data_IF_717838336394
#
_entry.id   IF_717838336394
#
_cell.length_a   1.000
_cell.length_b   1.000
_cell.length_c   1.000
_cell.angle_alpha   90.00
_cell.angle_beta   90.00
_cell.angle_gamma   90.00
#
_symmetry.space_group_name_H-M   'P 1'
#
loop_
_entity.id
_entity.type
_entity.pdbx_description
1 polymer ?
#
# COMPACT_ATOMS: atom_id res chain seq x y z
N UNK A 1 91.42 46.85 20.75
CA UNK A 1 89.96 47.26 20.94
C UNK A 1 89.19 46.51 20.75
N UNK A 2 89.04 45.53 21.87
CA UNK A 2 88.21 44.41 22.56
C UNK A 2 86.59 44.69 22.13
N UNK A 3 85.63 44.12 21.27
CA UNK A 3 85.05 44.85 21.28
C UNK A 3 84.18 44.07 22.89
N UNK A 4 83.23 44.84 23.61
CA UNK A 4 82.33 44.38 24.72
C UNK A 4 81.34 43.50 23.87
N UNK A 5 81.08 41.75 24.40
CA UNK A 5 80.06 41.33 24.15
C UNK A 5 78.36 41.94 24.18
N UNK A 6 77.79 42.14 23.06
CA UNK A 6 77.05 42.63 22.72
C UNK A 6 76.17 41.59 23.46
N UNK A 7 74.81 42.32 24.53
CA UNK A 7 74.35 41.22 25.50
C UNK A 7 73.56 40.24 25.28
N UNK A 8 73.50 39.00 26.02
CA UNK A 8 73.25 37.79 25.62
C UNK A 8 71.45 38.16 25.94
N UNK A 9 70.93 39.00 26.47
CA UNK A 9 69.91 39.31 26.97
C UNK A 9 68.44 39.67 24.99
N UNK A 10 69.68 40.51 24.59
CA UNK A 10 68.68 40.76 22.67
C UNK A 10 68.14 39.70 22.30
N UNK A 11 68.89 38.45 22.16
CA UNK A 11 68.93 37.22 21.34
C UNK A 11 67.75 36.64 21.97
N UNK A 12 68.03 36.53 23.65
CA UNK A 12 66.86 35.84 24.45
C UNK A 12 65.60 36.42 24.51
N UNK A 13 65.26 37.86 24.60
CA UNK A 13 64.16 38.38 24.31
C UNK A 13 63.50 38.00 22.81
N UNK A 14 64.19 38.47 21.49
CA UNK A 14 63.89 37.67 20.15
C UNK A 14 63.58 36.03 20.37
N UNK A 15 63.78 35.22 21.03
CA UNK A 15 63.01 34.10 21.31
C UNK A 15 62.03 33.70 22.03
N UNK A 16 61.89 34.62 22.83
CA UNK A 16 61.01 34.78 23.78
C UNK A 16 60.18 35.19 23.47
N UNK A 17 60.23 36.17 22.11
CA UNK A 17 58.59 36.75 21.48
C UNK A 17 58.67 36.17 20.26
N UNK A 18 59.38 34.85 19.80
CA UNK A 18 59.42 34.31 18.79
C UNK A 18 58.18 33.09 18.96
N UNK A 19 59.03 32.29 20.37
CA UNK A 19 58.41 31.49 21.13
C UNK A 19 56.77 31.69 21.62
N UNK A 20 56.52 32.83 22.04
CA UNK A 20 55.22 33.33 21.71
C UNK A 20 54.41 33.45 20.75
N UNK A 21 55.22 33.90 19.82
CA UNK A 21 53.92 34.00 18.78
C UNK A 21 54.25 32.94 17.69
N UNK A 22 54.72 31.53 18.09
CA UNK A 22 54.30 30.41 17.72
C UNK A 22 53.66 29.92 18.82
N UNK A 23 53.16 30.13 20.00
CA UNK A 23 52.64 29.04 20.85
C UNK A 23 50.54 29.22 20.82
N UNK A 24 50.74 30.69 20.09
CA UNK A 24 49.33 31.35 19.83
C UNK A 24 48.92 30.47 18.61
N UNK A 25 49.21 29.84 17.77
CA UNK A 25 48.52 29.05 16.42
C UNK A 25 48.47 27.47 17.09
N UNK A 26 49.56 27.32 17.77
CA UNK A 26 49.28 26.18 18.59
C UNK A 26 47.92 25.75 19.19
N UNK A 27 48.11 26.91 19.81
CA UNK A 27 46.29 27.11 21.37
C UNK A 27 45.19 27.36 20.03
N UNK A 28 45.52 28.14 19.18
CA UNK A 28 44.26 28.09 18.24
C UNK A 28 43.60 26.75 17.71
N UNK A 29 44.94 26.27 16.79
CA UNK A 29 44.85 24.65 16.26
C UNK A 29 44.28 23.70 17.60
N UNK A 30 44.75 23.70 18.54
CA UNK A 30 43.96 22.76 19.85
C UNK A 30 42.65 23.14 20.08
N UNK A 31 41.96 24.45 19.94
CA UNK A 31 40.86 24.55 20.55
C UNK A 31 40.20 24.11 19.41
N UNK A 32 40.11 24.64 18.25
CA UNK A 32 39.83 24.05 16.77
C UNK A 32 39.20 22.16 16.89
N UNK A 33 40.61 22.29 17.43
CA UNK A 33 40.50 20.58 17.25
C UNK A 33 39.70 19.89 18.46
N UNK A 34 40.11 20.25 19.72
CA UNK A 34 38.97 19.71 20.79
C UNK A 34 37.05 20.68 20.60
N UNK A 35 36.70 21.53 19.87
CA UNK A 35 35.91 21.54 19.21
C UNK A 35 35.05 20.86 18.19
N UNK A 36 35.82 20.79 16.86
CA UNK A 36 35.60 18.88 16.48
C UNK A 36 35.49 18.04 17.42
N UNK A 37 36.28 17.68 17.86
CA UNK A 37 36.13 16.64 18.97
C UNK A 37 34.28 16.32 19.88
N UNK A 38 34.32 17.80 20.29
CA UNK A 38 32.93 17.94 20.80
C UNK A 38 31.95 17.85 20.13
N UNK A 39 32.10 18.60 19.09
CA UNK A 39 30.73 18.43 18.22
C UNK A 39 30.71 16.75 17.13
N UNK A 40 31.90 15.67 17.18
CA UNK A 40 31.38 14.55 16.63
C UNK A 40 31.13 13.83 17.87
N UNK A 41 31.32 14.00 19.21
CA UNK A 41 30.84 13.60 20.65
C UNK A 41 29.40 13.89 20.46
N UNK A 42 28.44 14.91 19.73
CA UNK A 42 27.28 15.49 20.43
C UNK A 42 26.36 14.75 19.22
N UNK A 43 27.14 14.94 17.99
CA UNK A 43 26.50 13.96 17.07
C UNK A 43 26.28 12.51 16.96
N UNK A 44 27.21 12.01 17.46
CA UNK A 44 26.79 10.40 18.58
C UNK A 44 26.28 10.68 19.58
N UNK A 45 26.14 11.36 19.98
CA UNK A 45 25.09 11.17 21.38
C UNK A 45 23.64 11.41 20.61
N UNK A 46 23.34 12.45 19.58
CA UNK A 46 22.26 12.77 18.69
C UNK A 46 21.93 11.29 17.98
N UNK A 47 22.88 10.49 17.62
CA UNK A 47 22.75 9.45 16.91
C UNK A 47 22.19 7.85 17.60
N UNK A 48 22.28 8.08 19.29
CA UNK A 48 22.42 6.99 20.44
C UNK A 48 20.58 7.26 20.98
N UNK A 49 20.45 8.46 20.90
CA UNK A 49 19.11 8.73 21.23
C UNK A 49 18.10 8.67 20.52
N UNK A 50 18.58 8.33 19.14
CA UNK A 50 17.55 8.04 17.65
C UNK A 50 17.60 6.69 17.65
N UNK A 51 18.63 5.75 18.08
CA UNK A 51 19.09 5.06 18.02
C UNK A 51 17.75 4.43 19.16
N UNK A 52 17.50 4.70 19.83
CA UNK A 52 17.10 4.46 21.73
C UNK A 52 15.34 4.63 21.08
N UNK A 53 14.81 5.17 20.89
CA UNK A 53 13.53 6.03 19.93
C UNK A 53 13.27 4.74 19.15
N UNK A 54 14.24 4.42 17.90
CA UNK A 54 13.68 3.53 17.04
C UNK A 54 13.43 1.64 17.68
N UNK A 55 14.65 2.17 19.13
CA UNK A 55 14.02 1.05 19.54
C UNK A 55 12.75 0.37 20.33
N UNK A 56 12.35 1.15 21.20
CA UNK A 56 11.23 1.88 21.64
C UNK A 56 10.00 1.72 20.48
N UNK A 57 10.09 2.11 19.24
CA UNK A 57 9.30 2.17 18.63
C UNK A 57 9.37 0.68 17.87
N UNK A 58 9.98 -0.50 17.89
CA UNK A 58 10.18 -1.49 17.50
C UNK A 58 9.48 -2.26 18.52
N UNK A 59 10.38 -2.27 19.58
CA UNK A 59 9.32 -2.95 21.14
C UNK A 59 8.12 -2.76 21.15
N UNK A 60 7.50 -1.69 21.07
CA UNK A 60 6.40 -1.27 20.96
C UNK A 60 5.38 -2.12 20.16
N UNK A 61 5.62 -2.31 19.16
CA UNK A 61 5.46 -2.70 17.72
C UNK A 61 5.01 -4.28 18.22
N UNK A 62 6.07 -5.03 18.27
CA UNK A 62 6.19 -6.21 18.68
C UNK A 62 5.19 -6.81 19.83
N UNK A 63 5.31 -5.43 20.82
CA UNK A 63 3.99 -5.62 22.18
C UNK A 63 2.61 -5.49 21.81
N UNK A 64 2.23 -4.79 20.36
CA UNK A 64 1.65 -4.41 20.01
C UNK A 64 0.80 -5.63 19.10
N UNK A 65 1.76 -6.55 18.75
CA UNK A 65 1.37 -7.83 17.96
C UNK A 65 0.95 -8.95 18.81
N UNK A 66 1.68 -8.80 19.86
CA UNK A 66 1.75 -10.04 21.35
C UNK A 66 0.15 -9.41 21.92
N UNK A 67 -0.28 -8.59 21.93
CA UNK A 67 -2.00 -8.22 22.87
C UNK A 67 -2.81 -8.23 21.63
N UNK A 68 -2.65 -8.27 20.44
CA UNK A 68 -3.67 -9.18 18.88
C UNK A 68 -3.71 -9.82 19.00
N UNK A 69 -3.01 -11.04 19.31
CA UNK A 69 -2.21 -12.28 18.97
C UNK A 69 -3.38 -13.10 20.61
N UNK A 70 -3.12 -12.37 21.67
CA UNK A 70 -3.47 -13.00 22.57
C UNK A 70 -5.39 -12.35 22.67
N UNK A 71 -5.64 -11.47 22.03
CA UNK A 71 -7.16 -10.73 21.80
C UNK A 71 -7.48 -11.66 20.91
N UNK A 72 -6.85 -12.36 20.11
CA UNK A 72 -7.60 -13.57 19.24
C UNK A 72 -7.93 -14.73 19.43
N UNK A 73 -6.80 -15.07 20.04
CA UNK A 73 -6.78 -16.37 21.33
C UNK A 73 -7.81 -16.45 22.47
N UNK A 74 -8.24 -15.37 22.95
CA UNK A 74 -9.32 -15.03 24.31
C UNK A 74 -10.50 -15.21 23.31
N UNK A 75 -10.86 -14.21 22.33
CA UNK A 75 -11.82 -14.74 21.09
C UNK A 75 -12.58 -15.81 21.16
N UNK A 76 -11.26 -16.49 20.48
CA UNK A 76 -11.27 -18.05 19.73
C UNK A 76 -11.80 -19.04 21.22
N UNK A 77 -11.01 -18.59 22.39
CA UNK A 77 -11.37 -19.40 23.39
C UNK A 77 -12.77 -18.93 24.05
N UNK A 78 -13.34 -18.09 24.11
CA UNK A 78 -15.38 -17.53 24.14
C UNK A 78 -15.57 -18.34 23.33
N UNK A 79 -15.50 -18.10 22.33
CA UNK A 79 -16.34 -18.83 21.14
C UNK A 79 -16.14 -20.16 21.23
N UNK A 80 -14.95 -20.88 21.43
CA UNK A 80 -15.26 -22.72 22.00
C UNK A 80 -16.21 -22.51 23.16
N UNK A 81 -15.79 -21.91 23.83
CA UNK A 81 -16.50 -22.03 25.38
C UNK A 81 -18.18 -22.31 24.93
N UNK A 82 -18.81 -20.93 24.08
CA UNK A 82 -19.81 -20.49 23.67
C UNK A 82 -20.51 -21.76 22.68
N UNK A 83 -19.96 -22.60 22.05
CA UNK A 83 -20.34 -23.63 21.42
C UNK A 83 -20.30 -25.35 21.88
N UNK A 84 -19.24 -24.95 22.76
CA UNK A 84 -19.70 -26.37 23.95
C UNK A 84 -20.36 -26.13 24.58
N UNK A 85 -21.30 -24.77 24.91
CA UNK A 85 -22.27 -24.57 25.74
C UNK A 85 -23.77 -24.55 25.35
N UNK A 86 -23.45 -25.15 24.04
CA UNK A 86 -24.50 -24.99 22.71
C UNK A 86 -25.22 -23.66 22.74
N UNK A 87 -24.88 -22.52 22.63
CA UNK A 87 -24.86 -21.37 22.39
C UNK A 87 -24.63 -21.11 20.95
N UNK A 88 -25.55 -20.82 20.11
CA UNK A 88 -25.31 -20.54 18.95
C UNK A 88 -24.60 -19.39 18.55
N UNK A 89 -23.57 -19.38 17.90
CA UNK A 89 -22.80 -17.78 17.80
C UNK A 89 -23.25 -16.69 17.06
N UNK A 90 -23.54 -15.53 17.70
CA UNK A 90 -23.31 -14.63 17.41
C UNK A 90 -22.11 -13.65 17.08
N UNK A 91 -21.90 -13.77 15.39
CA UNK A 91 -22.15 -14.35 14.42
C UNK A 91 -21.52 -14.26 13.57
N UNK A 92 -21.57 -15.57 12.77
CA UNK A 92 -20.27 -15.92 12.00
C UNK A 92 -19.27 -14.32 11.49
N UNK A 93 -20.36 -13.80 10.63
CA UNK A 93 -19.86 -12.25 10.37
C UNK A 93 -18.83 -11.54 11.29
N UNK A 94 -18.99 -11.70 12.72
CA UNK A 94 -18.31 -11.00 13.48
C UNK A 94 -16.90 -11.48 13.80
N UNK A 95 -16.41 -12.96 13.49
CA UNK A 95 -15.62 -13.70 13.45
C UNK A 95 -14.60 -13.81 11.95
N UNK A 96 -15.78 -13.62 10.62
CA UNK A 96 -14.99 -12.94 9.49
C UNK A 96 -14.62 -11.59 9.04
N UNK A 97 -15.24 -10.51 9.98
CA UNK A 97 -14.29 -9.23 10.15
C UNK A 97 -13.46 -9.06 10.91
N UNK A 98 -13.13 -9.68 11.86
CA UNK A 98 -11.67 -9.89 12.49
C UNK A 98 -10.53 -10.85 11.54
N UNK A 99 -11.01 -12.00 11.17
CA UNK A 99 -10.44 -12.71 10.16
C UNK A 99 -9.65 -11.63 8.92
N UNK A 100 -10.67 -11.27 8.23
CA UNK A 100 -10.25 -10.13 7.19
C UNK A 100 -9.42 -8.73 8.01
N UNK A 101 -9.56 -8.81 8.63
CA UNK A 101 -8.96 -7.51 9.54
C UNK A 101 -7.30 -7.83 10.57
N UNK A 102 -7.23 -8.61 10.50
CA UNK A 102 -5.82 -9.56 10.65
C UNK A 102 -5.12 -9.46 8.59
N UNK A 103 -6.02 -9.98 7.67
CA UNK A 103 -5.21 -10.15 6.93
C UNK A 103 -5.18 -9.09 6.49
N UNK A 104 -5.97 -7.85 6.41
CA UNK A 104 -5.36 -6.48 5.88
C UNK A 104 -4.14 -5.75 6.78
N UNK A 105 -4.14 -6.31 8.03
CA UNK A 105 -3.27 -5.29 8.94
C UNK A 105 -1.70 -6.42 8.26
N UNK A 106 -1.88 -7.75 8.45
CA UNK A 106 -0.81 -8.70 8.02
C UNK A 106 -0.29 -8.21 6.31
N UNK A 107 -1.49 -8.15 5.27
CA UNK A 107 -0.73 -7.07 4.37
C UNK A 107 -0.48 -6.03 3.85
N UNK A 108 -0.50 -4.87 5.45
CA UNK A 108 -0.08 -3.80 5.57
C UNK A 108 0.77 -3.45 5.90
N UNK A 109 1.67 -4.10 6.64
CA UNK A 109 2.80 -4.75 7.26
C UNK A 109 4.10 -5.44 6.20
N UNK A 110 3.22 -6.18 5.66
CA UNK A 110 4.26 -6.91 4.66
C UNK A 110 4.72 -5.74 3.37
N UNK A 111 3.78 -4.79 2.87
CA UNK A 111 4.20 -3.79 2.47
C UNK A 111 4.92 -2.96 2.64
N UNK A 112 4.87 -2.43 3.97
CA UNK A 112 5.56 -1.83 5.10
C UNK A 112 7.17 -1.84 4.74
N UNK A 113 7.32 -3.51 5.29
CA UNK A 113 8.24 -4.30 5.53
C UNK A 113 9.52 -4.15 3.80
N UNK A 114 8.82 -4.35 2.94
CA UNK A 114 8.71 -4.01 1.21
C UNK A 114 9.31 -2.68 0.47
N UNK A 115 8.64 -1.94 0.71
CA UNK A 115 9.12 -0.63 0.59
C UNK A 115 8.29 0.35 1.83
N UNK A 116 9.21 1.11 2.68
CA UNK A 116 9.11 1.95 3.60
C UNK A 116 8.30 3.31 3.20
N UNK A 117 9.01 3.64 1.93
CA UNK A 117 8.01 5.03 1.60
C UNK A 117 7.14 4.60 0.92
N UNK A 118 7.05 3.61 0.17
CA UNK A 118 5.73 3.67 -0.76
C UNK A 118 4.30 3.96 0.56
N UNK A 119 4.34 2.66 1.55
CA UNK A 119 3.29 2.41 2.49
C UNK A 119 3.15 3.72 3.07
N UNK A 120 4.28 4.92 3.45
CA UNK A 120 3.92 6.02 4.00
C UNK A 120 2.73 7.12 2.86
N UNK A 121 3.74 7.11 2.04
CA UNK A 121 2.71 8.03 0.59
C UNK A 121 1.58 7.41 0.25
N UNK A 122 1.21 5.65 0.30
CA UNK A 122 0.09 5.12 0.39
C UNK A 122 -1.16 5.89 1.95
N UNK A 123 -0.69 5.63 2.98
CA UNK A 123 -0.88 6.10 4.29
C UNK A 123 -1.22 8.01 3.75
N UNK A 124 -0.53 8.45 3.88
CA UNK A 124 -0.81 10.15 3.20
C UNK A 124 -1.98 10.19 2.52
N UNK A 125 -2.05 9.45 1.02
CA UNK A 125 -3.32 9.34 0.38
C UNK A 125 -4.36 8.57 0.53
N UNK A 126 -4.41 7.57 1.39
CA UNK A 126 -5.86 6.92 2.12
C UNK A 126 -6.31 8.66 2.90
N UNK A 127 -5.26 8.53 3.59
CA UNK A 127 -5.81 10.10 4.85
C UNK A 127 -6.19 11.17 4.06
N UNK A 128 -6.37 11.44 3.27
CA UNK A 128 -6.28 12.68 1.98
C UNK A 128 -7.95 12.24 1.71
N UNK A 129 -7.94 11.04 1.24
CA UNK A 129 -9.00 10.78 0.61
C UNK A 129 -10.40 10.36 1.57
N UNK A 130 -9.99 9.65 2.83
CA UNK A 130 -10.92 9.89 3.81
C UNK A 130 -11.02 11.30 4.39
N UNK A 131 -10.36 12.26 4.42
CA UNK A 131 -10.29 13.72 4.47
C UNK A 131 -11.45 14.21 3.30
N UNK A 132 -11.12 13.98 2.55
CA UNK A 132 -11.92 14.30 1.59
C UNK A 132 -13.43 13.95 1.65
N UNK A 133 -13.44 12.49 1.67
CA UNK A 133 -14.92 12.18 2.04
C UNK A 133 -15.70 12.59 3.01
N UNK A 134 -14.91 12.74 4.09
CA UNK A 134 -15.55 13.69 5.04
C UNK A 134 -16.28 15.00 5.32
N UNK A 135 -15.13 16.19 4.21
CA UNK A 135 -16.15 17.23 4.04
C UNK A 135 -17.15 17.01 2.67
N UNK A 136 -16.87 16.26 1.72
CA UNK A 136 -18.10 15.61 1.46
C UNK A 136 -18.99 15.31 1.93
N UNK A 137 -19.09 14.44 2.99
CA UNK A 137 -20.08 14.62 3.90
C UNK A 137 -20.59 15.57 4.26
N UNK A 138 -20.06 16.41 4.83
CA UNK A 138 -20.26 17.34 5.54
C UNK A 138 -21.20 18.49 4.57
N UNK A 139 -20.68 18.82 3.40
CA UNK A 139 -21.19 19.47 2.67
C UNK A 139 -22.36 19.03 2.60
N UNK A 140 -22.34 17.70 1.89
CA UNK A 140 -23.88 17.14 1.86
C UNK A 140 -24.84 16.92 2.39
N UNK A 141 -24.14 17.73 3.96
CA UNK A 141 -25.33 17.60 5.01
C UNK A 141 -26.01 18.91 5.25
N UNK A 142 -25.15 19.48 5.17
CA UNK A 142 -25.16 21.50 4.80
C UNK A 142 -25.93 21.53 3.76
N UNK A 143 -25.76 21.07 2.70
CA UNK A 143 -26.80 21.06 1.41
C UNK A 143 -27.98 20.27 1.70
N UNK A 144 -28.28 19.56 2.30
CA UNK A 144 -29.20 18.75 2.66
C UNK A 144 -30.50 19.62 3.70
N UNK A 145 -29.27 20.39 4.54
CA UNK A 145 -29.95 20.97 6.16
C UNK A 145 -30.48 22.54 5.35
N UNK A 146 -29.86 23.07 4.18
CA UNK A 146 -30.41 24.46 3.47
C UNK A 146 -31.83 23.83 2.84
N UNK A 147 -31.61 22.69 1.94
CA UNK A 147 -32.78 22.09 0.94
C UNK A 147 -34.15 22.05 1.97
N UNK A 148 -33.63 21.71 3.58
CA UNK A 148 -35.28 21.67 4.58
C UNK A 148 -35.43 22.80 4.73
N UNK A 149 -34.69 23.75 4.48
CA UNK A 149 -35.37 24.91 5.06
C UNK A 149 -35.82 25.58 4.01
N UNK A 150 -35.43 25.57 2.66
CA UNK A 150 -35.75 26.19 1.59
C UNK A 150 -37.44 25.57 1.56
N UNK A 151 -37.69 24.48 2.05
CA UNK A 151 -38.64 23.77 1.75
C UNK A 151 -39.46 23.88 2.75
N UNK A 152 -39.46 24.43 3.85
CA UNK A 152 -39.84 24.97 4.87
C UNK A 152 -40.38 26.52 4.57
N UNK A 153 -39.74 27.52 4.07
CA UNK A 153 -40.14 28.48 3.67
C UNK A 153 -41.14 28.09 2.59
N UNK A 154 -40.78 27.83 1.76
CA UNK A 154 -41.98 27.49 0.25
C UNK A 154 -43.37 27.35 0.93
N UNK A 155 -43.54 26.40 1.94
CA UNK A 155 -44.73 25.33 2.66
C UNK A 155 -45.05 26.54 3.48
N UNK A 156 -44.35 27.67 4.35
CA UNK A 156 -45.15 28.25 5.29
C UNK A 156 -45.59 29.28 3.72
N UNK A 157 -44.75 29.93 2.39
CA UNK A 157 -45.33 30.93 1.52
C UNK A 157 -46.77 30.49 0.78
N UNK A 158 -46.64 29.10 0.85
CA UNK A 158 -47.83 28.34 0.45
C UNK A 158 -49.20 28.50 1.43
N UNK A 159 -48.84 28.06 2.88
CA UNK A 159 -49.91 28.29 3.35
C UNK A 159 -50.89 29.71 4.06
N UNK A 160 -49.84 30.81 3.95
CA UNK A 160 -49.85 32.13 3.97
C UNK A 160 -50.51 32.35 2.57
N UNK A 161 -50.55 31.96 1.36
CA UNK A 161 -51.06 32.79 0.12
C UNK A 161 -52.57 31.98 0.47
N UNK A 162 -52.73 30.45 0.75
CA UNK A 162 -53.93 29.83 1.21
C UNK A 162 -54.57 30.93 2.09
N UNK A 163 -54.33 31.11 3.22
CA UNK A 163 -55.01 32.03 3.90
C UNK A 163 -55.43 33.48 3.59
N UNK A 164 -54.54 34.18 2.65
CA UNK A 164 -54.72 35.52 1.83
C UNK A 164 -55.77 35.25 1.38
N UNK A 165 -55.89 33.92 0.17
CA UNK A 165 -57.58 33.80 -0.58
C UNK A 165 -58.52 33.51 0.00
N UNK A 166 -58.53 33.01 1.17
CA UNK A 166 -59.11 32.32 2.22
C UNK A 166 -60.58 33.37 2.69
N UNK A 167 -59.51 34.32 3.40
CA UNK A 167 -60.15 35.71 3.91
C UNK A 167 -60.85 36.50 2.80
N UNK A 168 -59.80 36.85 1.69
CA UNK A 168 -60.05 36.98 0.41
C UNK A 168 -61.95 37.05 -0.58
N UNK A 169 -61.86 35.49 -0.22
CA UNK A 169 -62.58 34.89 -0.75
C UNK A 169 -63.89 35.43 0.22
N UNK A 170 -63.55 34.97 1.73
CA UNK A 170 -64.78 35.14 2.98
C UNK A 170 -64.81 36.89 2.57
N UNK A 171 -64.30 38.26 2.48
CA UNK A 171 -65.25 39.16 1.97
C UNK A 171 -65.47 39.31 0.69
N UNK A 172 -65.11 38.64 -0.18
CA UNK A 172 -65.93 39.01 -1.22
C UNK A 172 -67.58 38.13 -1.66
N UNK A 173 -67.52 37.07 -0.74
CA UNK A 173 -69.13 36.22 -0.35
C UNK A 173 -69.87 37.23 0.65
N UNK A 174 -69.31 38.33 1.19
CA UNK A 174 -69.71 38.96 1.90
C UNK A 174 -70.11 39.98 1.41
N UNK A 175 -69.60 40.61 0.89
CA UNK A 175 -69.84 42.25 -0.16
C UNK A 175 -70.55 42.25 -1.64
N UNK A 176 -71.21 40.62 -1.74
CA UNK A 176 -72.09 40.13 -2.71
C UNK A 176 -73.51 40.92 -2.49
N UNK A 177 -73.86 41.77 -3.54
CA UNK A 177 -75.56 41.83 -2.82
C UNK A 177 -76.22 41.12 -3.60
N UNK A 178 -77.59 40.25 -2.80
CA UNK A 178 -78.35 39.44 -3.19
C UNK A 178 -78.93 40.01 -4.47
N UNK A 179 -78.21 39.83 -5.68
CA UNK A 179 -79.06 39.86 -6.98
C UNK A 179 -79.09 38.39 -7.93
N UNK A 180 -80.36 38.34 -8.62
CA UNK A 180 -80.19 37.41 -9.57
C UNK A 180 -79.93 35.78 -9.18
N UNK A 181 -80.61 35.44 -8.64
CA UNK A 181 -80.97 33.74 -9.37
C UNK A 181 -81.52 34.12 -10.81
N UNK A 182 -81.70 33.40 -11.87
CA UNK A 182 -81.97 33.66 -13.36
C UNK A 182 -80.94 34.33 -14.21
N UNK A 183 -80.04 33.84 -14.73
CA UNK A 183 -79.81 33.78 -16.00
C UNK A 183 -78.74 32.11 -16.06
N UNK A 184 -79.05 31.30 -16.66
CA UNK A 184 -78.66 30.67 -17.95
C UNK A 184 -77.49 29.40 -17.75
N UNK A 185 -77.54 28.73 -17.65
CA UNK A 185 -77.53 27.34 -19.02
C UNK A 185 -76.66 27.69 -19.93
N UNK A 186 -76.08 26.83 -20.45
CA UNK A 186 -75.30 27.02 -21.81
C UNK A 186 -73.72 27.46 -22.15
N UNK A 187 -72.82 26.60 -21.48
CA UNK A 187 -71.62 26.32 -22.65
C UNK A 187 -70.27 25.31 -22.05
N UNK A 188 -70.76 24.18 -22.41
CA UNK A 188 -69.63 23.23 -22.18
C UNK A 188 -68.45 23.59 -23.24
N UNK A 189 -67.40 23.98 -23.47
CA UNK A 189 -66.68 23.55 -24.03
C UNK A 189 -65.49 22.01 -23.55
N UNK A 190 -65.66 21.42 -24.72
CA UNK A 190 -64.95 19.80 -24.56
C UNK A 190 -63.52 20.45 -24.38
N UNK A 191 -62.91 19.27 -23.10
CA UNK A 191 -61.64 18.97 -22.85
C UNK A 191 -61.10 17.87 -23.74
N UNK A 192 -60.36 17.61 -24.23
CA UNK A 192 -59.70 16.61 -25.10
C UNK A 192 -59.19 15.81 -23.63
N UNK A 193 -59.40 14.80 -23.76
CA UNK A 193 -58.47 13.59 -23.26
C UNK A 193 -57.19 13.50 -24.10
N UNK A 194 -56.31 13.75 -23.41
CA UNK A 194 -54.90 13.74 -23.68
C UNK A 194 -54.10 12.26 -22.32
N UNK A 195 -54.54 11.18 -22.74
CA UNK A 195 -53.80 10.20 -22.02
C UNK A 195 -52.43 10.78 -22.09
N UNK A 196 -51.59 10.51 -20.64
CA UNK A 196 -50.44 10.06 -20.51
C UNK A 196 -49.96 9.33 -19.49
N UNK A 197 -48.88 8.27 -19.42
CA UNK A 197 -49.15 6.73 -19.25
C UNK A 197 -48.68 6.73 -17.80
N UNK A 198 -49.47 6.03 -16.60
CA UNK A 198 -49.19 5.95 -15.21
C UNK A 198 -48.05 4.76 -15.39
N UNK A 199 -46.99 4.99 -15.55
CA UNK A 199 -45.90 3.45 -15.39
C UNK A 199 -46.61 3.72 -13.86
N UNK A 200 -47.08 2.25 -13.40
CA UNK A 200 -47.13 1.61 -12.19
C UNK A 200 -45.42 0.64 -11.61
N UNK A 201 -45.00 0.67 -10.43
CA UNK A 201 -43.67 0.15 -10.24
C UNK A 201 -44.40 -1.41 -10.07
N UNK A 202 -43.71 -2.32 -10.69
CA UNK A 202 -44.11 -4.03 -10.80
C UNK A 202 -44.00 -4.36 -9.04
N UNK A 203 -45.25 -5.21 -8.55
CA UNK A 203 -45.27 -5.72 -6.86
C UNK A 203 -44.60 -6.73 -7.47
N UNK A 204 -43.75 -7.19 -6.31
CA UNK A 204 -42.78 -8.78 -6.55
C UNK A 204 -44.22 -9.71 -5.92
N UNK A 205 -44.56 -10.18 -6.91
CA UNK A 205 -45.06 -11.36 -7.15
C UNK A 205 -44.38 -12.21 -5.74
N UNK A 206 -45.24 -12.72 -4.85
CA UNK A 206 -45.12 -13.97 -3.97
C UNK A 206 -45.46 -14.96 -4.47
N UNK A 207 -44.93 -15.73 -5.41
CA UNK A 207 -45.08 -17.03 -5.80
C UNK A 207 -44.20 -18.10 -5.23
N UNK A 208 -44.41 -18.64 -4.55
CA UNK A 208 -44.40 -19.69 -3.19
C UNK A 208 -43.95 -20.79 -3.91
N UNK A 209 -42.46 -21.46 -4.42
CA UNK A 209 -42.26 -22.54 -4.72
C UNK A 209 -42.62 -23.77 -3.77
N UNK A 210 -43.72 -24.14 -3.83
CA UNK A 210 -44.19 -25.53 -3.35
C UNK A 210 -42.71 -26.48 -3.85
N UNK A 211 -42.08 -27.03 -2.65
CA UNK A 211 -41.03 -27.85 -2.37
C UNK A 211 -41.92 -28.81 -2.80
N UNK A 212 -41.39 -30.02 -4.04
CA UNK A 212 -41.58 -31.45 -3.88
C UNK A 212 -40.92 -31.82 -2.83
N UNK A 213 -41.65 -33.15 -1.60
CA UNK A 213 -40.73 -33.79 -1.05
C UNK A 213 -40.19 -35.02 -1.74
N UNK A 214 -39.04 -34.57 -1.36
CA UNK A 214 -38.25 -35.22 -2.20
C UNK A 214 -37.31 -36.32 -0.96
N UNK A 215 -37.72 -37.34 -1.24
CA UNK A 215 -37.21 -38.18 -0.34
C UNK A 215 -35.97 -38.65 -0.48
N UNK A 216 -35.16 -37.63 0.79
CA UNK A 216 -33.66 -38.23 1.18
C UNK A 216 -33.21 -39.62 1.40
N UNK A 217 -33.38 -40.15 0.39
CA UNK A 217 -32.22 -41.30 0.39
C UNK A 217 -31.08 -41.07 0.55
N UNK A 218 -30.33 -41.24 1.60
CA UNK A 218 -29.37 -41.18 2.06
C UNK A 218 -28.14 -41.70 0.90
N UNK A 219 -27.33 -40.49 0.06
CA UNK A 219 -26.52 -41.06 -1.20
C UNK A 219 -25.54 -41.78 -0.21
N UNK A 220 -25.56 -43.29 -0.53
CA UNK A 220 -24.14 -44.15 0.24
C UNK A 220 -23.25 -43.46 -0.54
N UNK A 221 -22.39 -42.00 0.18
CA UNK A 221 -21.54 -41.44 0.16
C UNK A 221 -19.82 -42.63 0.82
N UNK A 222 -19.67 -43.75 -0.41
CA UNK A 222 -18.29 -44.33 -0.45
C UNK A 222 -18.08 -44.67 -1.69
N UNK A 223 -18.34 -43.36 -2.52
CA UNK A 223 -17.42 -43.20 -3.48
C UNK A 223 -16.33 -42.25 -3.19
N UNK A 224 -14.65 -43.42 -3.57
CA UNK A 224 -13.56 -42.58 -3.20
C UNK A 224 -14.01 -40.99 -4.20
N UNK A 225 -13.39 -39.85 -3.84
CA UNK A 225 -13.46 -38.45 -4.53
C UNK A 225 -12.19 -38.80 -5.27
N UNK A 226 -12.89 -38.00 -6.63
CA UNK A 226 -11.40 -37.79 -7.84
C UNK A 226 -10.20 -37.66 -7.29
N UNK A 227 -9.04 -37.89 -7.36
CA UNK A 227 -7.68 -36.68 -6.75
C UNK A 227 -8.01 -35.64 -7.60
N UNK A 228 -7.86 -34.43 -6.50
CA UNK A 228 -8.14 -33.50 -7.08
C UNK A 228 -6.67 -33.12 -8.16
N UNK A 229 -6.69 -32.61 -9.16
CA UNK A 229 -5.95 -32.52 -9.95
C UNK A 229 -4.60 -31.90 -8.87
N UNK A 230 -3.63 -32.19 -9.07
CA UNK A 230 -2.78 -31.70 -8.63
C UNK A 230 -2.22 -30.53 -9.26
N UNK A 231 -2.70 -29.56 -8.56
CA UNK A 231 -1.90 -28.17 -8.99
C UNK A 231 -0.95 -28.02 -9.59
N UNK A 232 -0.21 -28.58 -10.92
CA UNK A 232 1.01 -28.13 -11.11
C UNK A 232 1.66 -26.98 -11.53
N UNK A 233 2.93 -26.60 -10.68
CA UNK A 233 3.54 -25.56 -10.31
C UNK A 233 4.32 -24.96 -11.54
N UNK A 234 3.71 -23.72 -12.11
CA UNK A 234 4.12 -23.60 -13.68
C UNK A 234 5.51 -23.11 -13.36
N UNK A 235 6.02 -23.45 -14.97
CA UNK A 235 7.16 -22.83 -14.41
C UNK A 235 7.37 -21.31 -14.23
N UNK A 236 6.46 -20.51 -14.90
CA UNK A 236 6.45 -19.14 -14.07
C UNK A 236 6.49 -18.83 -13.08
N UNK A 237 5.88 -20.15 -12.18
CA UNK A 237 5.66 -19.61 -10.48
C UNK A 237 6.69 -20.46 -9.89
N UNK A 238 7.28 -21.09 -10.49
CA UNK A 238 8.86 -21.20 -9.98
C UNK A 238 10.06 -20.28 -10.21
N UNK A 239 9.48 -19.85 -11.52
CA UNK A 239 10.53 -18.42 -11.73
C UNK A 239 10.24 -17.24 -10.89
N UNK A 240 9.10 -17.48 -10.94
CA UNK A 240 8.68 -16.10 -9.38
C UNK A 240 9.26 -16.23 -8.43
N UNK A 241 9.10 -17.78 -7.87
CA UNK A 241 9.50 -17.95 -6.60
C UNK A 241 11.37 -18.16 -6.64
N UNK A 242 12.00 -17.74 -7.31
CA UNK A 242 13.40 -17.83 -7.39
C UNK A 242 13.69 -16.30 -7.62
N UNK A 243 12.91 -15.81 -8.33
CA UNK A 243 13.10 -14.26 -8.56
C UNK A 243 12.95 -13.25 -6.96
N UNK A 244 11.60 -14.07 -6.35
CA UNK A 244 11.73 -13.09 -4.66
C UNK A 244 12.54 -13.13 -4.09
N UNK A 245 13.36 -14.66 -4.15
CA UNK A 245 13.96 -15.41 -3.51
C UNK A 245 14.94 -14.83 -3.81
N UNK A 246 15.94 -14.65 -4.74
CA UNK A 246 17.39 -13.66 -5.21
C UNK A 246 16.74 -11.96 -4.84
N UNK A 247 15.50 -11.44 -4.44
CA UNK A 247 15.67 -9.86 -4.14
C UNK A 247 15.94 -10.10 -2.46
N UNK A 248 15.36 -11.12 -1.72
CA UNK A 248 15.62 -11.23 -0.86
C UNK A 248 17.37 -11.58 0.10
N UNK A 249 17.93 -12.45 -0.78
CA UNK A 249 19.68 -12.59 -0.75
C UNK A 249 20.10 -11.59 -0.99
N UNK A 250 19.78 -11.06 -1.94
CA UNK A 250 20.38 -9.63 -2.60
C UNK A 250 20.49 -8.23 -1.95
N UNK A 251 19.40 -8.45 -0.67
CA UNK A 251 19.30 -7.47 0.74
C UNK A 251 20.92 -7.68 1.60
N UNK A 252 21.52 -8.42 1.19
CA UNK A 252 22.51 -8.60 2.52
C UNK A 252 23.97 -9.63 1.11
N UNK A 253 24.72 -8.92 0.26
CA UNK A 253 25.47 -9.47 -0.49
C UNK A 253 26.68 -10.17 0.48
N UNK A 254 26.65 -9.55 1.62
CA UNK A 254 28.19 -10.50 2.27
C UNK A 254 27.61 -11.37 3.35
N UNK A 255 26.29 -11.69 3.46
CA UNK A 255 25.61 -12.94 4.03
C UNK A 255 25.53 -13.95 2.48
N UNK A 256 26.11 -13.46 1.57
CA UNK A 256 26.02 -14.55 0.56
C UNK A 256 26.64 -16.00 0.77
N UNK A 257 26.66 -17.26 1.03
CA UNK A 257 27.38 -18.56 0.88
C UNK A 257 27.32 -18.98 -0.61
N UNK A 258 25.96 -18.86 -1.13
CA UNK A 258 25.53 -19.56 -2.65
C UNK A 258 24.79 -19.06 -3.44
N UNK A 259 25.25 -18.70 -4.78
CA UNK A 259 24.57 -18.44 -5.55
C UNK A 259 23.06 -18.72 -5.95
N UNK A 260 21.99 -17.82 -5.57
CA UNK A 260 20.84 -18.34 -6.19
C UNK A 260 20.39 -18.58 -8.01
N UNK A 261 20.90 -19.96 -7.82
CA UNK A 261 20.87 -20.52 -9.38
C UNK A 261 19.26 -20.48 -9.49
N UNK A 262 18.91 -20.10 -11.56
CA UNK A 262 17.54 -20.42 -11.62
C UNK A 262 17.38 -21.75 -11.34
N UNK A 263 16.07 -22.28 -11.18
CA UNK A 263 15.35 -23.64 -11.30
C UNK A 263 15.82 -24.00 -12.79
N UNK A 264 15.69 -25.70 -12.54
CA UNK A 264 16.00 -25.96 -14.22
C UNK A 264 14.55 -26.59 -15.03
N UNK A 265 14.49 -25.86 -15.58
CA UNK A 265 13.67 -25.80 -16.85
C UNK A 265 12.78 -27.23 -17.13
N UNK A 266 11.39 -27.31 -17.10
CA UNK A 266 10.96 -28.59 -17.11
C UNK A 266 11.23 -29.27 -18.26
N UNK A 267 11.51 -28.35 -19.56
CA UNK A 267 11.80 -28.58 -21.18
C UNK A 267 13.31 -28.27 -21.18
N UNK A 268 14.36 -28.62 -21.42
CA UNK A 268 15.28 -28.34 -21.69
C UNK A 268 16.16 -27.43 -23.29
N UNK A 269 16.46 -26.33 -23.68
CA UNK A 269 16.48 -25.66 -25.02
C UNK A 269 17.02 -26.96 -26.01
N UNK A 270 16.94 -26.86 -26.85
CA UNK A 270 17.39 -27.61 -27.90
C UNK A 270 18.70 -27.11 -28.54
N UNK A 271 18.42 -25.77 -28.91
CA UNK A 271 19.26 -25.22 -29.42
C UNK A 271 20.68 -25.62 -29.20
N UNK A 272 21.72 -26.29 -30.07
CA UNK A 272 23.11 -26.54 -30.24
C UNK A 272 23.46 -25.52 -29.45
N UNK A 273 23.63 -24.48 -29.94
CA UNK A 273 24.71 -23.27 -29.07
C UNK A 273 23.87 -23.03 -27.56
N UNK A 274 23.25 -23.43 -27.30
CA UNK A 274 22.75 -23.49 -25.58
C UNK A 274 23.18 -24.50 -25.52
N UNK A 275 23.58 -25.44 -25.46
CA UNK A 275 24.82 -26.45 -25.20
C UNK A 275 25.75 -26.27 -24.77
N UNK A 276 26.42 -25.77 -25.67
CA UNK A 276 27.58 -25.25 -25.63
C UNK A 276 27.85 -24.08 -24.69
N UNK A 277 27.03 -23.21 -24.71
CA UNK A 277 27.28 -21.77 -23.94
C UNK A 277 28.03 -21.97 -22.32
N UNK A 278 28.29 -20.65 -22.02
CA UNK A 278 28.97 -20.23 -21.07
C UNK A 278 28.07 -20.02 -20.37
N UNK A 279 26.52 -19.89 -19.95
CA UNK A 279 25.23 -19.73 -19.21
C UNK A 279 24.93 -21.32 -18.91
N UNK A 280 25.61 -22.39 -19.51
CA UNK A 280 25.21 -23.43 -19.47
C UNK A 280 26.36 -24.25 -18.31
N UNK A 281 27.45 -24.19 -18.54
CA UNK A 281 28.42 -24.28 -17.62
C UNK A 281 28.42 -23.63 -16.11
N UNK A 282 28.36 -22.02 -16.51
CA UNK A 282 28.40 -22.01 -14.83
C UNK A 282 26.95 -21.92 -13.70
N UNK A 283 25.80 -22.05 -14.92
CA UNK A 283 24.44 -21.89 -14.22
C UNK A 283 23.81 -23.24 -13.99
N UNK A 284 24.06 -23.81 -14.99
CA UNK A 284 22.87 -25.42 -15.49
C UNK A 284 22.67 -24.97 -16.11
N UNK A 285 22.09 -23.69 -16.85
CA UNK A 285 20.91 -23.04 -17.44
C UNK A 285 21.11 -22.84 -18.73
N UNK A 286 20.95 -22.85 -19.85
CA UNK A 286 20.83 -21.82 -21.19
C UNK A 286 20.45 -20.43 -21.18
N UNK A 287 21.45 -19.67 -21.88
CA UNK A 287 21.04 -18.37 -22.03
C UNK A 287 19.07 -18.33 -22.21
N UNK A 288 18.51 -18.80 -23.50
CA UNK A 288 17.49 -18.88 -24.10
C UNK A 288 16.52 -18.61 -23.09
N UNK A 289 16.67 -19.82 -22.02
CA UNK A 289 15.57 -20.20 -21.01
C UNK A 289 16.03 -19.06 -20.31
N UNK A 290 16.98 -18.73 -19.41
CA UNK A 290 17.20 -17.51 -18.65
C UNK A 290 16.49 -15.84 -19.37
N UNK A 291 16.81 -16.15 -20.20
CA UNK A 291 15.91 -14.99 -21.30
C UNK A 291 14.14 -15.02 -21.12
N UNK A 292 13.88 -16.48 -21.42
CA UNK A 292 12.71 -16.42 -21.08
C UNK A 292 11.47 -16.42 -19.89
N UNK A 293 12.93 -16.77 -19.01
CA UNK A 293 12.32 -16.70 -17.59
C UNK A 293 12.36 -15.06 -17.13
N UNK A 294 12.71 -14.16 -17.50
CA UNK A 294 13.09 -12.37 -17.37
C UNK A 294 12.15 -11.93 -17.85
N UNK A 295 11.69 -12.44 -19.47
CA UNK A 295 10.43 -11.97 -20.26
C UNK A 295 9.41 -12.48 -19.44
N UNK A 296 9.00 -13.59 -18.80
CA UNK A 296 7.49 -14.24 -18.62
C UNK A 296 7.15 -13.74 -17.73
N UNK A 297 8.57 -12.76 -16.52
CA UNK A 297 7.88 -12.19 -15.18
C UNK A 297 7.24 -10.98 -14.81
N UNK A 298 7.76 -10.21 -16.30
CA UNK A 298 7.20 -8.94 -16.50
C UNK A 298 7.23 -7.71 -15.96
N UNK A 299 9.09 -8.25 -15.65
CA UNK A 299 9.22 -6.80 -14.61
C UNK A 299 8.92 -5.34 -15.18
N UNK A 300 8.99 -4.71 -13.84
CA UNK A 300 8.73 -3.52 -14.28
C UNK A 300 9.81 -2.35 -14.98
N UNK A 301 11.32 -2.98 -14.75
CA UNK A 301 12.29 -2.28 -15.12
C UNK A 301 13.61 -3.21 -14.88
N UNK A 302 13.63 -3.29 -16.72
CA UNK A 302 14.90 -4.24 -16.64
C UNK A 302 16.08 -3.22 -16.34
N UNK A 303 16.54 -2.05 -16.13
CA UNK A 303 17.52 -1.47 -15.68
C UNK A 303 17.66 -1.53 -14.25
N UNK A 304 16.96 -2.00 -13.47
CA UNK A 304 17.46 -1.95 -11.94
C UNK A 304 17.50 -3.68 -11.77
N UNK A 305 16.99 -4.27 -12.69
CA UNK A 305 17.65 -5.65 -12.75
C UNK A 305 19.40 -5.91 -13.16
N UNK A 306 19.93 -5.13 -14.60
CA UNK A 306 20.99 -4.72 -14.65
C UNK A 306 21.72 -4.43 -13.56
N UNK A 307 21.24 -3.36 -12.41
CA UNK A 307 22.07 -3.17 -11.50
C UNK A 307 21.91 -3.97 -10.81
N UNK A 308 21.23 -4.71 -9.67
CA UNK A 308 21.12 -5.67 -9.37
C UNK A 308 22.25 -7.01 -9.72
N UNK A 309 22.09 -7.28 -10.69
CA UNK A 309 23.15 -8.52 -11.35
C UNK A 309 24.63 -7.73 -11.71
N UNK A 310 25.15 -6.56 -11.86
CA UNK A 310 26.27 -6.17 -11.74
C UNK A 310 27.41 -6.99 -10.96
N UNK A 311 28.25 -7.62 -11.34
CA UNK A 311 29.19 -8.28 -10.98
C UNK A 311 30.16 -7.62 -9.47
N UNK A 312 30.60 -6.19 -9.77
CA UNK A 312 30.95 -5.50 -8.45
C UNK A 312 30.13 -5.49 -7.11
N UNK A 313 28.93 -5.94 -7.19
CA UNK A 313 28.01 -6.24 -6.06
C UNK A 313 28.23 -7.07 -5.35
N UNK A 314 29.26 -8.36 -5.88
CA UNK A 314 29.45 -9.41 -5.90
C UNK A 314 30.69 -9.31 -4.88
N UNK A 315 31.39 -8.04 -4.70
CA UNK A 315 32.79 -8.27 -4.50
C UNK A 315 32.83 -8.36 -2.62
N UNK A 316 31.83 -8.67 -2.22
CA UNK A 316 31.58 -8.88 -0.50
C UNK A 316 31.50 -9.80 -0.30
N UNK A 317 31.14 -11.14 -0.97
CA UNK A 317 30.50 -12.41 -1.12
C UNK A 317 31.69 -13.16 -0.42
N UNK A 318 31.68 -14.72 0.30
CA UNK A 318 32.12 -15.17 0.83
C UNK A 318 33.22 -15.74 -0.92
N UNK A 319 32.65 -16.81 -1.82
CA UNK A 319 33.30 -17.00 -3.11
C UNK A 319 33.53 -15.87 -4.15
N UNK A 320 33.83 -14.81 -3.82
CA UNK A 320 33.59 -13.45 -5.00
C UNK A 320 34.21 -14.00 -6.20
N UNK A 321 34.92 -14.70 -6.50
CA UNK A 321 35.38 -14.86 -7.87
C UNK A 321 34.33 -15.61 -8.44
N UNK A 322 33.70 -16.67 -8.02
CA UNK A 322 32.65 -17.58 -8.57
C UNK A 322 31.15 -16.61 -8.94
N UNK A 323 30.85 -16.23 -8.00
CA UNK A 323 29.41 -15.20 -7.75
C UNK A 323 29.98 -14.21 -8.50
N UNK A 324 30.72 -13.80 -8.78
CA UNK A 324 31.27 -12.54 -9.95
C UNK A 324 31.21 -13.07 -11.66
N UNK A 325 31.91 -14.58 -11.72
CA UNK A 325 31.66 -15.24 -12.93
C UNK A 325 29.83 -15.58 -12.97
N UNK A 326 29.22 -16.08 -12.14
CA UNK A 326 28.08 -16.36 -12.42
C UNK A 326 26.89 -15.37 -12.40
N UNK A 327 27.07 -13.72 -11.73
CA UNK A 327 26.52 -12.66 -11.82
C UNK A 327 26.67 -12.31 -13.07
N UNK A 328 28.13 -12.38 -13.83
CA UNK A 328 28.28 -11.50 -14.79
C UNK A 328 27.76 -12.38 -16.42
N UNK A 329 27.54 -13.84 -16.00
CA UNK A 329 26.60 -14.17 -17.31
C UNK A 329 24.95 -13.89 -17.33
N UNK A 330 24.61 -13.47 -16.24
CA UNK A 330 23.36 -12.87 -15.61
C UNK A 330 23.28 -11.75 -16.32
N UNK A 331 24.01 -10.74 -15.80
CA UNK A 331 23.75 -9.37 -16.07
C UNK A 331 24.27 -9.51 -18.08
N UNK A 332 24.82 -9.97 -18.40
CA UNK A 332 25.03 -9.68 -19.97
C UNK A 332 23.72 -10.21 -20.53
N UNK A 333 23.30 -11.22 -20.51
CA UNK A 333 21.85 -11.78 -20.63
C UNK A 333 20.84 -10.53 -20.33
N UNK A 334 20.44 -9.76 -18.81
CA UNK A 334 19.68 -8.66 -18.76
C UNK A 334 19.99 -7.38 -19.42
N UNK A 335 21.64 -7.19 -19.60
CA UNK A 335 21.71 -6.02 -20.73
C UNK A 335 21.59 -6.31 -21.76
N UNK A 336 21.38 -7.26 -22.40
CA UNK A 336 20.75 -7.79 -23.94
C UNK A 336 19.45 -7.64 -24.25
N UNK A 337 19.14 -8.05 -22.92
CA UNK A 337 17.03 -7.81 -22.94
C UNK A 337 16.97 -6.46 -22.75
N UNK A 338 17.14 -5.56 -22.06
CA UNK A 338 17.60 -4.09 -21.76
C UNK A 338 17.60 -3.22 -22.75
N UNK A 339 18.87 -3.28 -23.76
CA UNK A 339 19.48 -2.68 -25.33
C UNK A 339 18.00 -3.09 -26.19
N UNK A 340 17.58 -4.61 -26.57
CA UNK A 340 16.32 -4.51 -26.98
C UNK A 340 15.29 -3.86 -26.82
N UNK A 341 14.79 -3.97 -25.18
CA UNK A 341 13.33 -3.25 -24.91
C UNK A 341 13.73 -1.47 -25.13
N UNK A 342 15.58 -0.98 -25.54
CA UNK A 342 15.25 0.29 -25.61
C UNK A 342 15.41 0.75 -26.61
N UNK A 343 15.87 -0.06 -28.02
CA UNK A 343 15.54 -0.49 -29.32
C UNK A 343 14.08 -0.26 -29.85
N UNK A 344 12.93 -0.51 -28.90
CA UNK A 344 11.81 -1.18 -29.34
C UNK A 344 11.81 -2.03 -30.06
N UNK A 345 12.62 -3.01 -30.19
CA UNK A 345 12.73 -4.20 -30.49
C UNK A 345 11.80 -4.91 -29.36
N UNK A 346 10.62 -4.75 -29.12
CA UNK A 346 9.66 -5.77 -28.38
C UNK A 346 9.87 -7.19 -29.58
N UNK A 347 10.54 -7.96 -28.71
CA UNK A 347 10.51 -9.58 -29.17
C UNK A 347 9.04 -10.22 -29.38
#
# INVERSE_FOLDING_TARGET
>A
MVPLPTAPDEELIKLQADVRRADTPVRYARLEHDAACQAVNSRMEEANKLRAALYDLVQSKVQGRALWDAQIASQMAANRAQISAGLVITTRTKLELLENNRHTAQQALDDYVRDPQAYRRAREASERREGAEERNRMASQEEASWAARVAQIREAALKEAKRATATGAESYYRSRPRQKQEERQESEPKKQQNESPKTQPPSPDATAPKAPANEYRRPNISRPLPPLPSLEVTDIDRYRAWYEHTKLVFADYSALTTFPSPPAPKMWCRKLDCANSQAKRELGICHDDIEQAFMNLGLASLKEERLRWHPDRFVRSQDQEKMQRMAKVVFQIVDGLYRRERLGQRA
#
